data_IF_767736324152
#
_entry.id   IF_767736324152
#
_cell.length_a   1.000
_cell.length_b   1.000
_cell.length_c   1.000
_cell.angle_alpha   90.00
_cell.angle_beta   90.00
_cell.angle_gamma   90.00
#
_symmetry.space_group_name_H-M   'P 1'
#
loop_
_entity.id
_entity.type
_entity.pdbx_description
1 polymer ?
#
# COMPACT_ATOMS: atom_id res chain seq x y z
N UNK A 1 8.42 17.49 -16.76
CA UNK A 1 8.00 16.07 -16.45
C UNK A 1 7.99 15.75 -15.37
N UNK A 2 7.05 15.56 -14.25
CA UNK A 2 7.30 14.75 -12.95
C UNK A 2 7.65 12.70 -13.27
N UNK A 3 8.52 12.85 -12.16
CA UNK A 3 8.56 11.43 -12.24
C UNK A 3 8.02 10.59 -11.31
N UNK A 4 7.47 9.02 -11.16
CA UNK A 4 6.96 8.16 -10.42
C UNK A 4 7.09 8.66 -9.00
N UNK A 5 8.68 8.89 -8.96
CA UNK A 5 9.53 8.97 -7.70
C UNK A 5 9.48 9.90 -6.92
N UNK A 6 8.54 11.12 -7.15
CA UNK A 6 8.10 12.45 -7.09
C UNK A 6 6.98 12.51 -6.50
N UNK A 7 6.08 11.38 -6.51
CA UNK A 7 4.93 11.98 -6.47
C UNK A 7 4.50 10.98 -4.94
N UNK A 8 3.43 11.97 -3.94
CA UNK A 8 3.58 11.72 -2.76
C UNK A 8 2.86 10.08 -2.33
N UNK A 9 2.15 9.90 -2.97
CA UNK A 9 1.39 8.70 -2.84
C UNK A 9 2.42 7.77 -3.25
N UNK A 10 3.49 7.39 -4.14
CA UNK A 10 4.77 6.63 -4.23
C UNK A 10 5.32 6.46 -3.12
N UNK A 11 5.64 7.29 -2.73
CA UNK A 11 6.69 7.86 -1.66
C UNK A 11 6.41 6.93 -0.43
N UNK A 12 4.79 7.33 -0.29
CA UNK A 12 4.69 7.09 1.11
C UNK A 12 4.27 5.51 1.29
N UNK A 13 3.22 4.86 -0.04
CA UNK A 13 3.07 3.63 -0.25
C UNK A 13 4.80 2.72 -0.44
N UNK A 14 5.28 3.27 -0.80
CA UNK A 14 6.85 2.62 -0.92
C UNK A 14 7.59 2.42 0.34
N UNK A 15 7.35 3.74 1.69
CA UNK A 15 7.58 3.37 3.00
C UNK A 15 6.71 2.39 3.40
N UNK A 16 5.99 2.28 3.06
CA UNK A 16 4.69 1.75 4.43
C UNK A 16 5.00 0.24 3.74
N UNK A 17 5.33 -0.35 2.73
CA UNK A 17 5.70 -1.52 2.25
C UNK A 17 7.10 -1.77 2.75
N UNK A 18 8.31 -1.14 3.15
CA UNK A 18 9.45 -1.38 3.66
C UNK A 18 9.04 -1.48 5.37
N UNK A 19 8.03 -0.10 5.88
CA UNK A 19 7.87 -0.66 7.07
C UNK A 19 7.17 -2.26 7.83
N UNK A 20 6.66 -2.73 6.61
CA UNK A 20 5.62 -3.57 6.85
C UNK A 20 7.06 -5.21 6.49
N UNK A 21 7.20 -4.93 6.01
CA UNK A 21 8.59 -6.07 5.56
C UNK A 21 9.36 -6.09 6.82
N UNK A 22 9.84 -4.89 7.37
CA UNK A 22 10.53 -4.92 8.72
C UNK A 22 10.05 -5.62 9.81
N UNK A 23 8.46 -4.98 9.93
CA UNK A 23 7.81 -5.31 11.01
C UNK A 23 7.42 -6.43 11.35
N UNK A 24 7.21 -7.28 9.71
CA UNK A 24 6.84 -9.07 9.92
C UNK A 24 7.88 -9.93 9.90
N UNK A 25 9.45 -9.35 9.85
CA UNK A 25 10.57 -10.16 9.31
C UNK A 25 10.75 -11.32 10.22
N UNK A 26 9.97 -11.54 11.24
CA UNK A 26 10.15 -12.48 11.99
C UNK A 26 8.77 -13.65 12.06
N UNK A 27 8.20 -13.07 11.78
CA UNK A 27 6.79 -13.77 11.84
C UNK A 27 6.89 -15.28 10.88
N UNK A 28 6.57 -16.22 11.70
CA UNK A 28 6.94 -17.91 11.37
C UNK A 28 5.81 -18.30 10.34
N UNK A 29 4.58 -17.48 10.53
CA UNK A 29 3.56 -18.10 9.06
C UNK A 29 4.15 -16.70 8.16
N UNK A 30 4.82 -17.82 7.34
CA UNK A 30 4.94 -17.46 6.40
C UNK A 30 4.37 -17.29 4.84
N UNK A 31 2.65 -18.10 4.90
CA UNK A 31 1.87 -17.98 4.04
C UNK A 31 1.12 -16.45 3.92
N UNK A 32 0.83 -15.64 5.58
CA UNK A 32 0.36 -14.71 5.75
C UNK A 32 1.65 -13.50 5.54
N UNK A 33 2.91 -14.13 5.84
CA UNK A 33 3.66 -12.97 5.90
C UNK A 33 3.72 -12.62 4.30
N UNK A 34 4.06 -13.68 3.53
CA UNK A 34 4.18 -13.48 2.11
C UNK A 34 2.78 -12.59 1.36
N UNK A 35 1.50 -13.04 2.09
CA UNK A 35 0.32 -12.37 1.19
C UNK A 35 0.72 -10.78 1.84
N UNK A 36 0.72 -10.64 2.83
CA UNK A 36 0.88 -9.11 3.27
C UNK A 36 1.57 -8.28 2.63
N UNK A 37 3.11 -9.03 2.82
CA UNK A 37 4.36 -8.11 2.26
C UNK A 37 4.00 -8.14 0.81
N UNK A 38 3.69 -9.05 -0.07
CA UNK A 38 2.93 -8.76 -1.30
C UNK A 38 2.15 -7.47 -1.86
N UNK A 39 0.87 -7.57 -0.79
CA UNK A 39 -0.41 -6.88 -1.11
C UNK A 39 0.71 -5.77 -0.87
N UNK A 40 1.51 -4.92 0.30
CA UNK A 40 1.91 -3.80 0.34
C UNK A 40 3.21 -3.73 -0.82
N UNK A 41 3.53 -4.46 -1.79
CA UNK A 41 4.32 -3.87 -2.63
C UNK A 41 3.79 -3.63 -3.96
N UNK A 42 2.90 -4.13 -4.44
CA UNK A 42 1.65 -3.87 -5.39
C UNK A 42 1.50 -2.81 -5.18
N UNK A 43 1.03 -1.80 -4.25
CA UNK A 43 0.57 -0.53 -3.49
C UNK A 43 2.05 0.01 -5.06
N UNK A 44 2.91 0.44 -4.62
CA UNK A 44 3.57 1.29 -5.21
C UNK A 44 4.30 1.03 -6.64
N UNK A 45 4.35 -0.51 -6.39
CA UNK A 45 4.23 -1.16 -7.96
C UNK A 45 3.30 -0.33 -9.36
N UNK A 46 2.30 -0.65 -8.98
CA UNK A 46 0.90 -0.48 -9.86
C UNK A 46 1.01 1.24 -10.07
N UNK A 47 1.52 1.93 -8.74
CA UNK A 47 1.50 3.79 -8.91
C UNK A 47 2.82 3.90 -9.76
N UNK A 48 4.14 2.55 -10.15
CA UNK A 48 5.02 3.16 -11.02
C UNK A 48 4.60 3.16 -12.11
N UNK A 49 3.69 1.83 -12.47
CA UNK A 49 3.15 0.94 -14.02
C UNK A 49 1.83 2.06 -14.19
N UNK A 50 1.34 2.84 -13.37
CA UNK A 50 0.08 3.52 -14.34
C UNK A 50 1.16 4.93 -14.41
N UNK A 51 1.97 5.44 -13.70
CA UNK A 51 2.76 6.79 -14.02
C UNK A 51 3.43 6.41 -15.19
N UNK A 52 3.99 5.31 -15.70
CA UNK A 52 4.44 5.17 -16.67
C UNK A 52 4.24 4.85 -18.06
N UNK A 53 2.19 5.19 -17.96
CA UNK A 53 1.82 4.26 -18.88
C UNK A 53 1.39 5.85 -19.87
N UNK A 54 1.18 5.55 -21.90
CA UNK A 54 0.90 6.45 -22.31
C UNK A 54 -0.47 7.21 -22.37
N UNK A 55 -0.93 6.50 -21.90
CA UNK A 55 -2.38 7.09 -22.00
C UNK A 55 -3.09 7.53 -20.83
N UNK A 56 -4.64 8.30 -20.28
CA UNK A 56 -4.46 8.48 -19.12
C UNK A 56 -5.61 7.47 -18.70
N UNK A 57 -6.24 6.63 -19.53
CA UNK A 57 -7.11 5.02 -19.60
C UNK A 57 -6.06 3.95 -18.80
N UNK A 58 -5.11 3.64 -19.22
CA UNK A 58 -4.05 3.01 -18.72
C UNK A 58 -3.59 3.22 -17.20
N UNK A 59 -3.35 4.46 -17.08
CA UNK A 59 -2.83 5.09 -16.05
C UNK A 59 -3.91 4.69 -14.76
N UNK A 60 -5.29 5.37 -14.90
CA UNK A 60 -5.93 4.88 -13.89
C UNK A 60 -6.31 3.30 -13.84
N UNK A 61 -6.33 2.51 -14.78
CA UNK A 61 -6.36 0.98 -14.64
C UNK A 61 -5.26 0.99 -13.43
N UNK A 62 -4.10 1.29 -13.90
CA UNK A 62 -3.37 0.69 -12.64
C UNK A 62 -3.05 1.63 -11.57
N UNK A 63 -3.60 2.80 -11.23
CA UNK A 63 -3.85 3.61 -9.49
C UNK A 63 -5.00 2.69 -9.39
N UNK A 64 -6.29 1.96 -9.84
CA UNK A 64 -7.21 1.42 -9.29
C UNK A 64 -6.65 0.08 -9.06
N UNK A 65 -5.57 -0.40 -9.70
CA UNK A 65 -5.19 -1.71 -9.22
C UNK A 65 -4.64 -1.54 -7.78
N UNK A 66 -3.41 -0.01 -7.90
CA UNK A 66 -3.21 0.04 -6.53
C UNK A 66 -3.81 0.26 -5.41
N UNK A 67 -5.15 0.72 -5.40
CA UNK A 67 -6.06 1.35 -4.52
C UNK A 67 -6.67 -0.02 -3.96
N UNK A 68 -7.00 -1.05 -4.98
CA UNK A 68 -7.29 -2.63 -4.78
C UNK A 68 -6.43 -2.73 -3.94
N UNK A 69 -5.04 -3.61 -4.06
CA UNK A 69 -4.41 -3.59 -3.08
C UNK A 69 -4.04 -3.11 -2.07
N UNK A 70 -4.21 -1.83 -1.56
CA UNK A 70 -4.41 -1.08 -0.50
C UNK A 70 -5.51 -1.50 0.46
N UNK A 71 -7.19 -1.82 -0.22
CA UNK A 71 -7.87 -2.24 0.50
C UNK A 71 -7.13 -3.45 1.07
N UNK A 72 -6.43 -4.50 0.04
CA UNK A 72 -6.35 -5.98 0.44
C UNK A 72 -5.30 -6.04 1.39
N UNK A 73 -4.29 -4.89 1.38
CA UNK A 73 -3.16 -5.01 2.84
C UNK A 73 -4.32 -4.47 4.07
N UNK A 74 -5.39 -3.42 4.08
CA UNK A 74 -6.09 -3.02 4.94
C UNK A 74 -6.43 -4.17 5.58
N UNK A 75 -7.30 -5.27 4.94
CA UNK A 75 -7.75 -6.52 5.04
C UNK A 75 -6.82 -6.98 6.06
N UNK A 76 -5.92 -7.15 5.53
CA UNK A 76 -4.55 -8.25 5.53
C UNK A 76 -4.20 -8.02 7.51
N UNK A 77 -4.34 -5.97 7.14
CA UNK A 77 -3.65 -5.85 9.09
C UNK A 77 -4.78 -6.26 9.56
N UNK A 78 -6.22 -5.95 9.37
CA UNK A 78 -7.24 -5.92 10.37
C UNK A 78 -7.14 -7.60 10.45
N UNK A 79 -7.04 -8.17 10.40
CA UNK A 79 -6.79 -9.85 10.41
C UNK A 79 -5.68 -10.31 11.31
N UNK A 80 -4.17 -8.88 10.73
CA UNK A 80 -3.18 -9.45 11.44
C UNK A 80 -3.35 -9.00 13.22
N UNK A 81 -3.77 -7.77 13.34
CA UNK A 81 -3.99 -7.44 14.43
C UNK A 81 -5.31 -8.17 15.72
N UNK A 82 -6.11 -8.79 14.60
CA UNK A 82 -7.49 -9.49 15.32
C UNK A 82 -6.37 -10.99 15.99
N UNK A 83 -5.40 -11.88 15.18
CA UNK A 83 -4.79 -12.81 15.25
C UNK A 83 -3.43 -13.33 16.18
N UNK A 84 -3.59 -11.73 16.54
CA UNK A 84 -2.11 -11.27 17.08
C UNK A 84 -0.81 -11.16 16.82
N UNK A 85 -0.61 -11.29 15.43
CA UNK A 85 0.22 -11.20 14.68
C UNK A 85 0.75 -9.66 14.51
N UNK A 86 -0.31 -8.57 14.78
CA UNK A 86 0.28 -7.10 14.14
C UNK A 86 -0.23 -6.81 15.67
N UNK A 87 0.51 -5.71 16.13
CA UNK A 87 0.54 -5.11 17.44
C UNK A 87 -0.65 -4.09 16.92
N UNK A 88 -1.54 -3.62 18.30
CA UNK A 88 -2.63 -2.87 17.73
C UNK A 88 -2.28 -1.33 18.36
N UNK A 89 -1.29 -1.22 19.18
CA UNK A 89 -0.78 0.01 19.71
C UNK A 89 -0.01 1.11 18.93
N UNK A 90 -0.35 2.27 19.63
CA UNK A 90 0.27 3.12 18.88
C UNK A 90 1.93 3.36 18.26
N UNK A 91 2.47 2.38 18.42
CA UNK A 91 3.95 2.77 18.49
C UNK A 91 4.11 2.61 16.71
N UNK A 92 5.10 3.10 16.09
CA UNK A 92 6.12 3.20 14.91
C UNK A 92 5.55 2.25 13.73
N UNK A 93 5.38 0.97 14.36
CA UNK A 93 5.21 0.02 13.16
C UNK A 93 4.20 -0.48 14.00
N UNK A 94 2.94 -0.51 13.78
CA UNK A 94 1.82 -0.68 14.24
C UNK A 94 1.00 -0.92 13.45
N UNK A 95 -0.24 -1.97 13.78
CA UNK A 95 -1.50 -2.35 12.87
C UNK A 95 -1.95 -0.79 12.48
N UNK A 96 -2.20 0.02 13.72
CA UNK A 96 -3.07 1.63 13.35
C UNK A 96 -1.98 2.15 12.60
N UNK A 97 -1.22 2.39 12.81
CA UNK A 97 -0.10 3.19 11.98
C UNK A 97 0.04 2.81 10.59
N UNK A 98 -0.07 1.83 10.43
CA UNK A 98 -0.17 0.98 8.99
C UNK A 98 -1.55 1.10 8.64
N UNK A 99 -2.04 1.13 8.81
CA UNK A 99 -3.88 0.89 8.96
C UNK A 99 -3.88 2.50 8.47
N UNK A 100 -3.97 3.66 9.27
CA UNK A 100 -3.75 4.93 8.72
C UNK A 100 -3.44 5.16 8.00
N UNK A 101 -2.39 4.55 7.73
CA UNK A 101 -1.01 5.07 6.52
C UNK A 101 -2.22 4.56 4.98
N UNK A 102 -2.20 3.34 5.18
CA UNK A 102 -3.25 2.78 3.85
C UNK A 102 -4.41 3.42 3.82
N UNK A 103 -5.42 3.84 4.73
CA UNK A 103 -6.49 4.41 4.32
C UNK A 103 -5.89 5.82 3.75
N UNK A 104 -5.18 6.71 4.18
CA UNK A 104 -4.58 8.08 3.54
C UNK A 104 -4.14 7.37 1.88
N UNK A 105 -3.34 6.37 1.88
CA UNK A 105 -3.21 6.18 0.44
C UNK A 105 -4.40 6.15 -0.14
N UNK A 106 -5.39 4.95 -0.35
CA UNK A 106 -6.24 4.99 -0.59
C UNK A 106 -7.23 6.04 -1.33
N UNK A 107 -7.32 7.15 -0.43
CA UNK A 107 -7.97 8.60 -0.68
C UNK A 107 -6.71 9.40 -1.46
N UNK A 108 -5.18 9.35 -1.78
CA UNK A 108 -4.75 10.07 -2.55
C UNK A 108 -4.84 9.51 -4.03
N UNK A 109 -4.96 7.79 -3.64
CA UNK A 109 -5.27 7.44 -5.41
C UNK A 109 -6.67 7.62 -6.08
N UNK A 110 -7.46 7.38 -5.05
CA UNK A 110 -8.93 7.96 -5.42
C UNK A 110 -9.24 9.37 -6.12
N UNK A 111 -8.33 10.39 -5.42
CA UNK A 111 -7.93 11.78 -6.04
C UNK A 111 -7.28 11.92 -7.43
N UNK A 112 -6.08 11.11 -7.30
CA UNK A 112 -5.00 10.81 -8.58
C UNK A 112 -6.00 10.72 -9.41
N UNK A 113 -7.01 9.54 -9.67
CA UNK A 113 -7.30 8.78 -10.13
C UNK A 113 -8.90 9.37 -10.97
N UNK A 114 -9.22 10.34 -10.34
CA UNK A 114 -10.20 11.68 -10.37
C UNK A 114 -9.26 12.72 -11.48
N UNK A 115 -8.28 13.21 -11.10
CA UNK A 115 -7.84 14.15 -11.59
C UNK A 115 -7.25 13.91 -12.96
N UNK A 116 -7.15 12.63 -13.26
CA UNK A 116 -7.03 12.21 -14.99
C UNK A 116 -7.36 11.79 -15.67
N UNK A 117 -8.95 12.06 -15.40
CA UNK A 117 -10.33 11.52 -15.93
C UNK A 117 -10.96 12.30 -16.49
#
# INVERSE_FOLDING_TARGET
MSRFEDLEVWKRSARLSASIYKGLADLRDFGFRDQITRAGLSVPSNIAEGHERGSSKEAAQFFNYAKGSAGELRTQIYIGMDIGYIDRDTGRDTGRTWLGEAEEISKMLHGLIRSIK
#
